data_IF_394977322160
#
_entry.id   IF_394977322160
#
_cell.length_a   1.000
_cell.length_b   1.000
_cell.length_c   1.000
_cell.angle_alpha   90.00
_cell.angle_beta   90.00
_cell.angle_gamma   90.00
#
_symmetry.space_group_name_H-M   'P 1'
#
loop_
_entity.id
_entity.type
_entity.pdbx_description
1 polymer ?
#
# COMPACT_ATOMS: atom_id res chain seq x y z
N UNK A 1 -26.88 18.68 3.26
CA UNK A 1 -27.39 17.45 4.58
C UNK A 1 -27.73 18.00 5.26
N UNK A 2 -28.43 18.19 6.52
CA UNK A 2 -28.44 18.50 7.53
C UNK A 2 -29.16 17.05 8.37
N UNK A 3 -28.51 17.34 10.02
CA UNK A 3 -28.87 16.22 10.76
C UNK A 3 -29.34 16.93 12.33
N UNK A 4 -30.22 15.73 12.62
CA UNK A 4 -30.72 16.52 14.32
C UNK A 4 -29.88 15.23 15.09
N UNK A 5 -29.46 15.32 16.53
CA UNK A 5 -29.49 14.42 17.58
C UNK A 5 -30.33 15.23 18.79
N UNK A 6 -31.37 14.59 19.29
CA UNK A 6 -32.07 14.74 20.34
C UNK A 6 -31.37 14.54 21.73
N UNK A 7 -31.10 15.35 22.11
CA UNK A 7 -30.92 15.37 23.32
C UNK A 7 -31.26 14.16 24.66
N UNK A 8 -32.33 14.23 24.42
CA UNK A 8 -33.43 13.74 25.15
C UNK A 8 -33.70 12.16 24.98
N UNK A 9 -33.62 11.68 23.41
CA UNK A 9 -33.95 10.42 23.26
C UNK A 9 -33.08 9.55 22.06
N UNK A 10 -32.01 10.47 21.99
CA UNK A 10 -30.60 9.83 21.01
C UNK A 10 -30.67 9.82 19.65
N UNK A 11 -32.07 10.31 19.41
CA UNK A 11 -32.56 9.80 18.13
C UNK A 11 -31.52 10.77 17.03
N UNK A 12 -31.18 9.92 16.13
CA UNK A 12 -30.68 10.83 14.41
C UNK A 12 -31.48 10.96 13.81
N UNK A 13 -31.71 11.75 12.92
CA UNK A 13 -31.96 12.01 11.67
C UNK A 13 -31.76 12.94 10.59
N UNK A 14 -31.84 12.83 9.22
CA UNK A 14 -31.64 13.66 8.33
C UNK A 14 -33.13 14.97 8.08
N UNK A 15 -32.61 15.46 7.84
CA UNK A 15 -33.24 17.11 7.43
C UNK A 15 -33.24 17.95 6.31
N UNK A 16 -33.55 18.27 5.70
CA UNK A 16 -33.23 19.37 4.86
C UNK A 16 -32.63 20.51 5.69
N UNK A 17 -31.43 21.11 3.91
CA UNK A 17 -30.29 22.39 4.25
C UNK A 17 -31.36 23.30 5.32
N UNK A 18 -32.67 23.84 4.16
CA UNK A 18 -33.15 24.87 4.81
C UNK A 18 -33.52 25.34 6.26
N UNK A 19 -33.21 24.11 7.06
CA UNK A 19 -33.23 23.76 8.54
C UNK A 19 -32.07 24.12 9.16
N UNK A 20 -31.22 24.27 9.01
CA UNK A 20 -29.74 24.37 9.70
C UNK A 20 -30.00 25.73 10.46
N UNK A 21 -29.65 25.38 11.42
CA UNK A 21 -29.63 27.04 12.47
C UNK A 21 -31.09 26.61 13.11
N UNK A 22 -31.91 26.35 12.66
CA UNK A 22 -33.45 26.17 13.30
C UNK A 22 -33.75 24.83 14.51
N UNK A 23 -34.97 24.98 15.02
CA UNK A 23 -35.01 23.87 16.32
C UNK A 23 -36.52 23.64 15.34
N UNK A 24 -36.14 21.69 15.35
CA UNK A 24 -37.03 21.15 14.62
C UNK A 24 -37.89 20.14 16.03
N UNK A 25 -38.78 19.47 16.24
CA UNK A 25 -39.41 18.75 16.88
C UNK A 25 -39.07 17.54 17.05
N UNK A 26 -38.49 16.62 17.44
CA UNK A 26 -37.73 16.00 17.76
C UNK A 26 -38.67 14.46 16.70
N UNK A 27 -39.07 13.94 15.77
CA UNK A 27 -40.10 12.92 15.91
C UNK A 27 -40.16 11.45 16.63
N UNK A 28 -39.45 11.74 17.51
CA UNK A 28 -39.78 10.25 18.09
C UNK A 28 -40.32 10.80 19.93
N UNK A 29 -40.06 12.04 19.91
CA UNK A 29 -40.52 12.08 21.65
C UNK A 29 -40.60 14.32 21.48
N UNK A 30 -41.06 14.86 20.45
CA UNK A 30 -41.76 15.86 20.51
C UNK A 30 -40.50 17.02 20.88
N UNK A 31 -39.52 16.71 21.29
CA UNK A 31 -38.31 17.59 22.17
C UNK A 31 -37.76 18.66 20.61
N UNK A 32 -37.99 20.25 21.09
CA UNK A 32 -36.91 20.55 20.18
C UNK A 32 -35.97 20.47 20.26
N UNK A 33 -35.26 20.47 19.01
CA UNK A 33 -33.93 20.03 18.53
C UNK A 33 -33.01 20.93 17.45
N UNK A 34 -32.19 21.64 17.82
CA UNK A 34 -31.36 21.94 16.77
C UNK A 34 -31.19 21.34 15.66
N UNK A 35 -30.89 22.17 14.63
CA UNK A 35 -30.47 21.03 13.58
C UNK A 35 -29.27 21.44 12.98
N UNK A 36 -27.92 20.82 12.93
CA UNK A 36 -26.80 21.06 12.14
C UNK A 36 -26.53 20.44 10.96
N UNK A 37 -25.33 21.24 9.81
CA UNK A 37 -24.76 21.20 8.92
C UNK A 37 -24.33 19.57 9.58
N UNK A 38 -24.30 18.50 8.22
CA UNK A 38 -23.66 17.38 9.01
C UNK A 38 -22.33 17.38 8.96
N UNK A 39 -21.70 17.96 8.20
CA UNK A 39 -20.22 17.93 8.31
C UNK A 39 -19.74 18.78 9.49
N UNK A 40 -20.30 19.62 10.20
CA UNK A 40 -20.03 20.59 11.17
C UNK A 40 -20.23 19.50 12.37
N UNK A 41 -21.38 18.51 12.23
CA UNK A 41 -21.58 17.82 13.24
C UNK A 41 -20.62 16.42 13.64
N UNK A 42 -20.00 16.35 11.91
CA UNK A 42 -19.01 15.28 12.29
C UNK A 42 -17.81 15.71 12.66
N UNK A 43 -17.31 16.82 12.54
CA UNK A 43 -16.14 17.22 12.79
C UNK A 43 -16.28 17.45 14.76
N UNK A 44 -17.34 17.79 15.01
CA UNK A 44 -17.61 17.86 16.27
C UNK A 44 -17.10 16.88 16.94
N UNK A 45 -18.14 15.69 16.05
CA UNK A 45 -18.15 14.15 17.19
C UNK A 45 -16.94 13.70 16.92
N UNK A 46 -16.04 14.11 15.79
CA UNK A 46 -14.43 13.22 15.74
C UNK A 46 -13.56 13.86 17.01
N UNK A 47 -13.88 15.14 16.94
CA UNK A 47 -12.96 15.78 17.91
C UNK A 47 -12.94 15.29 19.85
N UNK A 48 -14.50 15.04 19.94
CA UNK A 48 -15.14 13.99 21.23
C UNK A 48 -14.48 12.88 20.71
N UNK A 49 -14.22 12.21 20.15
CA UNK A 49 -13.73 10.67 20.27
C UNK A 49 -12.22 10.67 20.08
N UNK A 50 -11.68 11.58 19.60
CA UNK A 50 -9.80 11.95 19.83
C UNK A 50 -10.24 12.05 21.54
N UNK A 51 -11.05 13.25 21.97
CA UNK A 51 -10.48 13.50 23.40
C UNK A 51 -10.70 12.49 23.92
N UNK A 52 -11.45 11.57 23.89
CA UNK A 52 -12.10 10.78 24.84
C UNK A 52 -10.72 9.59 25.22
N UNK A 53 -10.31 9.06 23.43
CA UNK A 53 -9.55 8.36 23.08
C UNK A 53 -8.00 8.20 24.14
N UNK A 54 -7.55 9.67 23.85
CA UNK A 54 -6.87 10.26 24.92
C UNK A 54 -6.80 10.12 26.08
N UNK A 55 -7.86 10.14 26.67
CA UNK A 55 -8.57 10.23 28.17
C UNK A 55 -8.63 8.74 28.52
N UNK A 56 -9.07 8.23 27.59
CA UNK A 56 -8.67 6.24 27.95
C UNK A 56 -7.08 5.51 28.39
N UNK A 57 -6.07 6.31 26.92
CA UNK A 57 -5.08 6.04 26.87
C UNK A 57 -4.10 6.71 28.24
N UNK A 58 -4.63 8.11 29.22
CA UNK A 58 -4.39 8.35 29.94
C UNK A 58 -4.50 7.75 31.72
N UNK A 59 -5.88 7.32 31.58
CA UNK A 59 -6.01 6.54 32.62
C UNK A 59 -6.36 5.23 32.49
N UNK A 60 -5.76 4.14 31.32
CA UNK A 60 -4.53 2.87 31.56
C UNK A 60 -3.37 2.96 32.19
N UNK A 61 -3.59 2.57 33.72
CA UNK A 61 -2.34 2.52 34.16
C UNK A 61 -1.20 1.73 33.37
N UNK A 62 0.03 2.35 32.80
CA UNK A 62 1.00 1.61 32.31
C UNK A 62 1.77 0.97 33.55
N UNK A 63 1.13 -0.50 33.82
CA UNK A 63 1.77 -1.76 34.91
C UNK A 63 2.72 -2.05 33.94
N UNK A 64 4.40 -1.18 33.69
CA UNK A 64 5.40 -2.04 33.51
C UNK A 64 5.84 -3.19 34.19
N UNK A 65 5.43 -4.37 34.06
CA UNK A 65 5.82 -5.80 33.92
C UNK A 65 5.34 -5.97 32.56
N UNK A 66 7.10 -6.74 32.13
CA UNK A 66 6.51 -7.41 30.97
C UNK A 66 5.86 -8.65 31.18
N UNK A 67 4.72 -9.08 30.83
CA UNK A 67 3.74 -10.08 30.63
C UNK A 67 3.48 -9.83 28.84
N UNK A 68 3.67 -11.36 28.64
CA UNK A 68 3.63 -11.52 26.91
C UNK A 68 2.30 -10.58 26.57
N UNK A 69 2.91 -10.23 25.86
CA UNK A 69 1.65 -9.27 24.85
C UNK A 69 0.59 -10.51 24.57
N UNK A 70 -0.49 -10.14 24.35
CA UNK A 70 -1.33 -10.99 23.96
C UNK A 70 -0.71 -11.55 21.65
N UNK A 71 -1.02 -12.91 21.61
CA UNK A 71 -0.24 -13.39 20.51
C UNK A 71 -1.09 -12.41 19.33
N UNK A 72 -0.45 -12.12 18.25
CA UNK A 72 -0.61 -11.48 17.06
C UNK A 72 -1.77 -11.67 16.45
N UNK A 73 -2.94 -10.44 16.71
CA UNK A 73 -4.14 -10.34 16.37
C UNK A 73 -4.34 -10.42 14.71
N UNK A 74 -2.84 -10.56 14.35
CA UNK A 74 -2.40 -10.63 12.81
C UNK A 74 -2.80 -12.10 12.23
N UNK A 75 -2.56 -13.22 12.69
CA UNK A 75 -3.04 -14.33 12.66
C UNK A 75 -4.15 -14.77 12.28
N UNK A 76 -5.03 -14.31 12.61
CA UNK A 76 -6.72 -14.06 11.66
C UNK A 76 -6.81 -13.67 10.79
N UNK A 77 -5.88 -12.88 9.98
CA UNK A 77 -6.02 -11.42 8.67
C UNK A 77 -5.62 -12.05 7.62
N UNK A 78 -7.12 -11.78 6.74
CA UNK A 78 -6.99 -12.19 5.61
C UNK A 78 -5.79 -11.26 4.36
N UNK A 79 -4.27 -11.57 3.91
CA UNK A 79 -3.71 -10.38 4.16
C UNK A 79 -3.89 -9.96 2.95
N UNK A 80 -4.66 -10.97 1.95
CA UNK A 80 -5.06 -10.40 0.15
C UNK A 80 -6.57 -9.44 -0.05
N UNK A 81 -6.88 -9.70 1.43
CA UNK A 81 -8.41 -8.66 0.99
C UNK A 81 -9.01 -8.41 2.33
N UNK A 82 -8.07 -7.19 3.03
CA UNK A 82 -8.14 -6.20 4.42
C UNK A 82 -8.04 -5.04 4.25
N UNK A 83 -8.66 -4.11 4.80
CA UNK A 83 -8.27 -2.94 5.23
C UNK A 83 -7.89 -2.92 6.56
N UNK A 84 -7.93 -3.50 7.40
CA UNK A 84 -7.20 -3.65 9.21
C UNK A 84 -5.86 -3.16 8.96
N UNK A 85 -5.36 -2.68 8.51
CA UNK A 85 -4.14 -2.50 7.95
C UNK A 85 -4.11 -0.85 7.91
N UNK A 86 -4.59 -0.54 7.09
CA UNK A 86 -5.10 0.68 7.21
C UNK A 86 -5.35 1.64 8.01
N UNK A 87 -5.01 1.98 9.29
CA UNK A 87 -5.54 2.60 10.13
C UNK A 87 -4.33 3.11 11.04
N UNK A 88 -4.58 4.08 12.34
CA UNK A 88 -3.41 5.01 13.20
C UNK A 88 -2.91 4.14 14.06
N UNK A 89 -3.52 2.88 14.18
CA UNK A 89 -2.45 2.20 15.37
C UNK A 89 -1.30 1.25 15.01
N UNK A 90 -1.88 0.92 13.44
CA UNK A 90 -0.92 0.19 12.54
C UNK A 90 0.03 1.25 12.33
N UNK A 91 -0.11 2.37 11.98
CA UNK A 91 0.82 3.55 11.53
C UNK A 91 1.88 4.39 12.39
N UNK A 92 1.29 4.16 13.56
CA UNK A 92 1.78 4.84 14.80
C UNK A 92 3.24 4.89 15.22
N UNK A 93 3.66 3.37 15.19
CA UNK A 93 5.05 2.96 15.42
C UNK A 93 6.00 3.38 14.38
N UNK A 94 5.42 3.72 12.77
CA UNK A 94 6.56 4.28 12.16
C UNK A 94 6.53 5.77 12.22
N UNK A 95 5.47 6.45 12.61
CA UNK A 95 5.39 7.55 13.09
C UNK A 95 6.75 8.38 14.24
N UNK A 96 6.47 7.05 15.35
CA UNK A 96 7.30 7.44 16.65
C UNK A 96 9.15 6.92 16.32
N UNK A 97 8.83 6.35 15.19
CA UNK A 97 10.11 5.76 14.82
C UNK A 97 11.05 6.79 13.79
N UNK A 98 10.61 7.36 13.27
CA UNK A 98 10.95 8.77 12.45
C UNK A 98 10.93 9.78 13.26
N UNK A 99 10.18 10.12 14.02
CA UNK A 99 10.43 11.16 15.28
C UNK A 99 11.39 11.31 15.64
N UNK A 100 11.52 9.92 16.47
CA UNK A 100 12.80 9.83 17.34
C UNK A 100 14.07 10.19 16.41
N UNK A 101 14.05 10.54 15.04
CA UNK A 101 14.87 10.68 14.22
C UNK A 101 15.25 12.12 13.58
N UNK A 102 14.39 13.20 14.12
CA UNK A 102 13.84 14.17 13.72
C UNK A 102 13.52 13.87 12.19
N UNK A 103 12.80 13.20 11.82
CA UNK A 103 12.31 13.48 10.48
C UNK A 103 10.96 13.63 10.61
N UNK A 104 10.18 14.03 9.43
CA UNK A 104 8.99 14.78 9.20
C UNK A 104 8.40 12.84 8.65
N UNK A 105 7.26 12.49 8.34
CA UNK A 105 6.49 11.52 7.90
C UNK A 105 5.27 11.81 7.58
N UNK A 106 4.87 11.41 6.58
CA UNK A 106 3.50 11.33 6.05
C UNK A 106 2.81 10.19 4.99
N UNK A 107 2.39 8.88 5.68
CA UNK A 107 1.76 7.98 5.17
C UNK A 107 0.71 8.28 4.47
N UNK A 108 0.05 7.67 3.74
CA UNK A 108 -0.76 6.84 3.20
C UNK A 108 -1.51 6.14 3.41
N UNK A 109 -2.39 6.17 4.70
CA UNK A 109 -2.74 5.23 5.11
C UNK A 109 -3.48 4.02 4.67
N UNK A 110 -4.30 4.41 3.72
CA UNK A 110 -4.78 3.68 2.78
C UNK A 110 -3.85 2.94 1.09
N UNK A 111 -2.61 3.16 1.75
CA UNK A 111 -1.42 2.87 0.88
C UNK A 111 -1.13 1.15 1.05
N UNK A 112 -1.91 0.43 1.96
CA UNK A 112 -1.67 -0.53 2.41
C UNK A 112 -2.96 -1.52 3.04
N UNK A 113 -3.99 -0.82 1.98
CA UNK A 113 -5.69 -1.46 1.85
C UNK A 113 -5.19 -2.36 0.78
N UNK A 114 -5.57 -3.79 0.64
CA UNK A 114 -5.67 -4.41 0.41
C UNK A 114 -6.65 -5.51 -0.48
N UNK A 115 -8.05 -4.73 0.18
CA UNK A 115 -9.38 -4.74 -0.34
C UNK A 115 -9.30 -4.70 -1.49
N UNK A 116 -8.74 -4.27 -2.65
CA UNK A 116 -8.95 -4.27 -4.04
C UNK A 116 -8.53 -5.35 -4.65
N UNK A 117 -7.94 -5.35 -5.83
CA UNK A 117 -7.24 -6.06 -6.86
C UNK A 117 -5.84 -5.98 -6.85
N UNK A 118 -4.80 -5.02 -6.51
CA UNK A 118 -3.83 -4.50 -6.96
C UNK A 118 -2.61 -5.75 -6.62
N UNK A 119 -2.76 -5.77 -5.32
CA UNK A 119 -1.77 -6.88 -4.92
C UNK A 119 -2.28 -8.10 -5.49
N UNK A 120 -3.08 -8.70 -6.06
CA UNK A 120 -3.19 -9.79 -6.67
C UNK A 120 -2.74 -9.96 -8.43
N UNK A 121 -2.87 -8.59 -8.85
CA UNK A 121 -2.17 -8.37 -9.71
C UNK A 121 -0.78 -8.40 -9.95
N UNK A 122 -0.19 -7.87 -8.63
CA UNK A 122 1.27 -7.52 -8.45
C UNK A 122 1.78 -8.68 -8.39
N UNK A 123 1.03 -9.63 -7.25
CA UNK A 123 1.70 -10.98 -7.06
C UNK A 123 1.56 -11.94 -8.19
N UNK A 124 0.66 -11.90 -9.09
CA UNK A 124 0.74 -12.34 -10.51
C UNK A 124 1.69 -12.31 -11.13
N UNK A 125 1.89 -10.71 -11.21
CA UNK A 125 2.78 -9.90 -12.12
C UNK A 125 4.65 -10.78 -11.59
N UNK A 126 4.71 -10.73 -9.60
CA UNK A 126 6.22 -11.02 -9.63
C UNK A 126 6.38 -12.63 -9.60
N UNK A 127 5.35 -13.54 -9.39
CA UNK A 127 5.19 -15.19 -9.89
C UNK A 127 5.64 -15.45 -11.26
N UNK A 128 5.70 -14.86 -12.25
CA UNK A 128 5.88 -15.05 -14.00
C UNK A 128 6.34 -13.48 -14.33
N UNK A 129 6.96 -13.19 -14.11
CA UNK A 129 7.33 -11.61 -14.64
C UNK A 129 8.03 -12.06 -16.05
N UNK A 130 9.02 -12.95 -16.42
CA UNK A 130 9.55 -13.34 -17.41
C UNK A 130 8.54 -13.54 -18.61
N UNK A 131 7.48 -14.37 -18.31
CA UNK A 131 6.66 -14.34 -19.60
C UNK A 131 5.64 -13.18 -19.19
N UNK A 132 5.32 -12.80 -18.43
CA UNK A 132 4.19 -11.50 -18.40
C UNK A 132 5.32 -10.37 -18.66
N UNK A 133 6.03 -9.71 -18.78
CA UNK A 133 6.96 -8.80 -19.05
C UNK A 133 6.83 -7.65 -20.18
N UNK A 134 6.44 -8.65 -21.34
CA UNK A 134 5.89 -7.87 -22.81
C UNK A 134 4.35 -7.66 -22.01
N UNK A 135 3.93 -7.79 -21.94
CA UNK A 135 2.13 -7.40 -21.45
C UNK A 135 2.46 -6.13 -20.70
N UNK A 136 3.02 -6.46 -19.91
CA UNK A 136 3.34 -4.96 -19.18
C UNK A 136 4.08 -4.06 -19.67
N UNK A 137 5.14 -4.09 -20.44
CA UNK A 137 5.92 -3.25 -21.51
C UNK A 137 4.91 -2.44 -22.27
N UNK A 138 4.22 -3.95 -23.03
CA UNK A 138 3.40 -3.05 -23.93
C UNK A 138 1.85 -1.94 -23.46
N UNK A 139 1.09 -2.69 -22.45
CA UNK A 139 0.35 -1.76 -21.93
C UNK A 139 0.98 -0.76 -21.37
N UNK A 140 2.09 -0.29 -20.71
CA UNK A 140 2.72 0.90 -19.89
C UNK A 140 3.09 1.96 -21.52
N UNK A 141 3.67 1.37 -22.32
CA UNK A 141 4.22 1.89 -23.71
C UNK A 141 2.90 2.68 -24.67
N UNK A 142 1.92 1.62 -24.15
CA UNK A 142 0.70 2.26 -25.14
C UNK A 142 -0.36 3.61 -24.30
N UNK A 143 -0.26 3.50 -23.09
CA UNK A 143 -0.60 4.61 -21.99
C UNK A 143 0.43 5.62 -22.35
N UNK A 144 0.92 5.37 -22.28
CA UNK A 144 2.49 6.70 -22.23
C UNK A 144 2.51 7.21 -23.89
N UNK A 145 1.71 6.89 -24.61
CA UNK A 145 1.88 7.11 -26.00
C UNK A 145 0.03 7.85 -26.36
N UNK A 146 -0.86 7.54 -25.04
CA UNK A 146 -2.07 7.89 -25.41
C UNK A 146 -3.19 7.14 -25.68
N UNK A 147 -2.39 5.70 -26.40
CA UNK A 147 -3.31 4.83 -27.50
C UNK A 147 -4.02 4.40 -26.61
N UNK A 148 -5.15 4.40 -26.93
CA UNK A 148 -6.50 3.75 -26.39
C UNK A 148 -6.77 1.87 -25.82
N UNK A 149 -5.85 0.88 -26.95
CA UNK A 149 -5.45 -0.33 -26.77
C UNK A 149 -4.07 -0.94 -27.30
N UNK A 150 -4.10 -2.07 -26.69
CA UNK A 150 -2.66 -2.95 -26.61
C UNK A 150 -2.81 -4.06 -27.39
N UNK A 151 -2.43 -4.21 -28.27
CA UNK A 151 -2.47 -5.74 -29.25
C UNK A 151 -1.15 -6.69 -28.29
N UNK A 152 -1.20 -8.09 -27.94
CA UNK A 152 -0.63 -8.76 -27.08
C UNK A 152 -0.52 -9.61 -27.95
N UNK A 153 0.68 -10.02 -28.82
CA UNK A 153 0.92 -10.97 -29.64
C UNK A 153 1.08 -12.50 -29.06
N UNK A 154 0.69 -13.21 -29.46
CA UNK A 154 1.38 -14.82 -28.98
C UNK A 154 2.19 -15.77 -30.06
N UNK A 155 2.10 -15.03 -30.86
CA UNK A 155 2.56 -15.66 -31.98
C UNK A 155 4.34 -16.01 -31.68
N UNK A 156 4.72 -16.91 -31.55
CA UNK A 156 6.10 -17.54 -31.12
C UNK A 156 6.51 -18.11 -29.15
N UNK A 157 5.28 -17.79 -28.95
CA UNK A 157 5.00 -18.00 -27.57
C UNK A 157 4.71 -19.59 -27.64
N UNK A 158 5.49 -20.56 -26.46
CA UNK A 158 5.39 -21.75 -26.25
C UNK A 158 3.44 -21.78 -25.76
N UNK A 159 3.17 -22.85 -26.05
CA UNK A 159 1.75 -22.99 -25.50
C UNK A 159 1.54 -22.96 -24.12
N UNK A 160 2.11 -23.08 -23.69
CA UNK A 160 2.48 -23.00 -21.96
C UNK A 160 2.54 -21.31 -21.66
N UNK A 161 2.88 -20.60 -22.56
CA UNK A 161 3.25 -18.88 -22.53
C UNK A 161 1.83 -18.52 -22.54
N UNK A 162 1.74 -19.16 -24.23
CA UNK A 162 0.68 -18.39 -24.60
C UNK A 162 -0.85 -18.28 -23.65
N UNK A 163 -1.08 -19.20 -23.10
CA UNK A 163 -1.74 -19.90 -22.08
C UNK A 163 -1.88 -18.76 -20.87
N UNK A 164 -0.32 -18.77 -20.23
CA UNK A 164 -0.38 -17.77 -19.24
C UNK A 164 -0.48 -16.55 -19.79
N UNK A 165 -0.21 -15.92 -20.42
CA UNK A 165 -0.42 -14.37 -21.21
C UNK A 165 -2.12 -14.39 -21.02
N UNK A 166 -2.78 -14.99 -21.91
CA UNK A 166 -3.95 -14.96 -21.85
C UNK A 166 -4.89 -14.89 -20.52
N UNK A 167 -4.98 -16.25 -19.61
CA UNK A 167 -5.34 -16.09 -18.85
C UNK A 167 -5.16 -14.82 -17.15
N UNK A 168 -4.02 -13.69 -17.83
CA UNK A 168 -3.22 -12.84 -16.91
C UNK A 168 -4.27 -12.02 -17.80
N UNK A 169 -3.97 -11.55 -18.80
CA UNK A 169 -4.76 -10.79 -20.11
C UNK A 169 -6.51 -10.67 -19.65
N UNK A 170 -6.54 -11.61 -19.51
CA UNK A 170 -8.42 -12.28 -18.68
C UNK A 170 -8.16 -11.36 -17.01
N UNK A 171 -7.36 -11.55 -16.10
CA UNK A 171 -7.69 -11.12 -15.26
C UNK A 171 -7.55 -9.73 -14.92
N UNK A 172 -7.04 -9.46 -15.88
CA UNK A 172 -6.64 -7.97 -16.17
C UNK A 172 -8.03 -7.08 -16.39
N UNK A 173 -9.20 -8.17 -17.01
CA UNK A 173 -10.18 -7.25 -17.40
C UNK A 173 -11.17 -7.88 -16.17
N UNK A 174 -10.92 -9.08 -15.46
CA UNK A 174 -11.61 -9.27 -14.67
C UNK A 174 -11.46 -8.14 -13.23
N UNK A 175 -10.54 -7.97 -12.84
CA UNK A 175 -10.53 -6.99 -11.93
C UNK A 175 -10.25 -5.37 -12.23
N UNK A 176 -11.04 -4.91 -13.70
CA UNK A 176 -10.85 -3.56 -14.12
C UNK A 176 -9.76 -3.26 -14.16
N UNK A 177 -8.43 -3.36 -14.71
CA UNK A 177 -7.16 -2.86 -14.92
C UNK A 177 -7.37 -2.73 -16.48
N UNK A 178 -8.14 -2.94 -17.46
CA UNK A 178 -8.47 -3.17 -18.84
C UNK A 178 -9.73 -2.65 -18.70
N UNK A 179 -10.13 -2.11 -19.74
CA UNK A 179 -11.82 -1.91 -19.74
C UNK A 179 -12.25 -3.24 -20.39
N UNK A 180 -11.84 -3.39 -21.64
CA UNK A 180 -12.61 -4.75 -22.35
C UNK A 180 -11.07 -5.81 -22.77
N UNK A 181 -10.92 -7.36 -22.92
CA UNK A 181 -10.08 -7.92 -23.38
C UNK A 181 -10.92 -8.90 -24.43
N UNK A 182 -10.20 -9.05 -25.41
CA UNK A 182 -10.41 -9.56 -27.18
C UNK A 182 -9.43 -10.54 -26.97
N UNK A 183 -9.95 -11.93 -26.80
CA UNK A 183 -9.23 -13.09 -27.85
C UNK A 183 -9.03 -13.40 -29.27
N UNK A 184 -8.44 -13.25 -29.72
CA UNK A 184 -8.06 -13.25 -31.21
C UNK A 184 -7.57 -14.39 -31.83
N UNK A 185 -8.19 -15.66 -32.07
CA UNK A 185 -7.79 -16.91 -32.49
C UNK A 185 -7.27 -17.08 -33.82
N UNK A 186 -7.34 -15.86 -34.57
CA UNK A 186 -7.15 -15.89 -36.14
C UNK A 186 -5.58 -15.71 -36.26
N UNK A 187 -5.68 -13.98 -35.56
CA UNK A 187 -4.44 -13.34 -35.52
C UNK A 187 -3.47 -13.82 -34.39
N UNK A 188 -3.57 -14.97 -33.43
CA UNK A 188 -3.15 -15.84 -32.36
C UNK A 188 -2.41 -14.61 -31.16
N UNK A 189 -3.37 -13.36 -31.36
CA UNK A 189 -3.04 -12.29 -30.55
C UNK A 189 -4.42 -11.77 -29.31
N UNK A 190 -4.25 -10.90 -27.88
CA UNK A 190 -5.24 -10.56 -27.38
C UNK A 190 -5.06 -8.84 -27.69
N UNK A 191 -6.27 -8.58 -27.68
CA UNK A 191 -6.31 -7.58 -27.52
C UNK A 191 -7.19 -6.64 -26.33
N UNK A 192 -6.30 -5.56 -25.94
CA UNK A 192 -6.99 -5.19 -24.67
C UNK A 192 -7.44 -3.62 -24.60
N UNK A 193 -8.43 -2.71 -24.63
CA UNK A 193 -8.75 -1.56 -24.40
C UNK A 193 -8.62 -1.27 -22.93
N UNK A 194 -7.59 -0.23 -22.99
CA UNK A 194 -7.03 0.07 -21.89
C UNK A 194 -7.56 1.14 -20.66
N UNK A 195 -7.24 0.96 -19.45
CA UNK A 195 -7.98 2.26 -18.73
C UNK A 195 -7.17 2.85 -18.85
N UNK A 196 -7.57 4.89 -18.46
CA UNK A 196 -6.88 5.82 -18.57
C UNK A 196 -6.98 6.12 -16.83
N UNK A 197 -7.63 5.48 -15.71
CA UNK A 197 -7.31 6.20 -14.37
C UNK A 197 -5.70 6.19 -13.68
N UNK A 198 -5.82 7.53 -13.16
CA UNK A 198 -4.36 7.88 -13.11
C UNK A 198 -3.65 6.36 -12.10
N UNK A 199 -4.45 5.77 -11.53
CA UNK A 199 -4.10 4.57 -10.39
C UNK A 199 -3.51 3.45 -11.24
N UNK A 200 -4.68 2.61 -12.38
CA UNK A 200 -4.02 2.36 -12.84
C UNK A 200 -2.63 2.19 -13.93
N UNK A 201 -2.64 3.40 -14.46
CA UNK A 201 -1.44 3.79 -15.03
C UNK A 201 0.07 4.16 -14.52
N UNK A 202 0.02 4.13 -13.03
CA UNK A 202 1.01 4.59 -11.76
C UNK A 202 1.61 2.89 -11.51
N UNK A 203 0.14 2.22 -11.20
CA UNK A 203 0.27 0.66 -11.23
C UNK A 203 1.28 -0.30 -11.94
N UNK A 204 0.60 -0.23 -13.55
CA UNK A 204 1.71 -0.53 -14.70
C UNK A 204 3.09 0.12 -15.17
N UNK A 205 3.33 1.00 -14.68
CA UNK A 205 4.34 2.62 -14.53
C UNK A 205 5.27 2.16 -13.61
N UNK A 206 5.04 1.61 -12.46
CA UNK A 206 6.07 0.58 -11.38
C UNK A 206 5.68 0.34 -10.18
N UNK A 207 4.39 0.87 -9.32
CA UNK A 207 3.62 0.46 -8.45
C UNK A 207 3.40 -0.90 -8.27
N UNK A 208 3.16 -1.69 -8.96
CA UNK A 208 3.12 -3.15 -9.32
C UNK A 208 4.04 -3.60 -8.16
N UNK A 209 5.69 -3.20 -8.76
CA UNK A 209 6.70 -3.93 -7.82
C UNK A 209 6.81 -3.73 -6.28
N UNK A 210 5.87 -2.41 -6.07
CA UNK A 210 5.89 -2.05 -4.55
C UNK A 210 4.81 -2.98 -3.50
N UNK A 211 3.72 -2.99 -4.40
CA UNK A 211 2.49 -3.88 -3.97
C UNK A 211 3.21 -5.52 -3.89
N UNK A 212 3.46 -5.68 -5.01
CA UNK A 212 4.58 -7.20 -4.68
C UNK A 212 5.37 -6.93 -3.48
N UNK A 213 5.89 -5.97 -3.33
CA UNK A 213 7.40 -6.29 -2.36
C UNK A 213 6.51 -5.94 -1.03
N UNK A 214 5.59 -5.05 -0.41
CA UNK A 214 4.60 -4.74 0.76
C UNK A 214 4.08 -6.57 0.91
N UNK A 215 3.58 -7.28 -0.18
CA UNK A 215 2.80 -8.31 -0.42
C UNK A 215 4.34 -9.27 0.47
N UNK A 216 4.96 -9.42 -0.29
CA UNK A 216 6.01 -10.75 0.41
C UNK A 216 6.32 -10.49 1.83
N UNK A 217 6.60 -9.05 1.76
CA UNK A 217 7.22 -8.56 3.33
C UNK A 217 5.79 -9.28 4.59
N UNK A 218 4.36 -8.98 4.62
CA UNK A 218 3.10 -9.19 4.86
C UNK A 218 3.06 -10.51 5.05
N UNK A 219 3.80 -11.31 4.39
CA UNK A 219 3.27 -12.60 4.13
C UNK A 219 4.55 -13.51 5.21
N UNK A 220 5.69 -13.08 4.53
CA UNK A 220 6.48 -13.54 5.47
C UNK A 220 6.94 -13.04 6.79
N UNK A 221 6.48 -11.79 7.31
CA UNK A 221 5.97 -11.61 8.78
C UNK A 221 4.98 -12.30 9.54
N UNK A 222 3.77 -12.77 8.41
CA UNK A 222 2.83 -13.70 9.52
C UNK A 222 2.85 -15.00 9.43
N UNK A 223 3.66 -15.26 8.39
CA UNK A 223 4.29 -16.95 8.58
C UNK A 223 5.34 -17.27 9.68
N UNK A 224 5.75 -16.18 10.66
CA UNK A 224 6.61 -16.09 11.26
C UNK A 224 6.37 -15.85 12.58
N UNK A 225 5.12 -15.40 12.35
CA UNK A 225 4.44 -14.74 13.83
C UNK A 225 4.80 -13.27 14.33
N UNK A 226 5.83 -12.87 13.91
CA UNK A 226 5.95 -11.36 14.39
C UNK A 226 5.08 -9.90 13.64
N UNK A 227 5.31 -9.01 14.75
CA UNK A 227 4.48 -8.31 14.75
C UNK A 227 4.94 -6.85 13.62
N UNK A 228 3.79 -6.04 12.88
CA UNK A 228 4.64 -5.43 12.35
C UNK A 228 3.68 -4.02 12.16
N UNK A 229 4.27 -3.13 11.83
CA UNK A 229 3.53 -1.57 11.44
C UNK A 229 4.30 -1.99 9.83
N UNK A 230 3.63 -1.09 8.79
CA UNK A 230 4.25 -0.92 7.49
C UNK A 230 3.56 0.39 6.92
N UNK A 231 4.09 0.64 5.58
CA UNK A 231 3.61 2.24 4.78
C UNK A 231 4.49 1.37 3.07
N UNK A 232 3.30 1.50 2.89
CA UNK A 232 3.78 2.36 1.09
C UNK A 232 3.65 3.26 0.39
N UNK A 233 4.25 4.06 -0.46
CA UNK A 233 4.60 5.25 -0.83
C UNK A 233 4.66 6.34 1.01
N UNK A 234 5.61 6.45 1.75
CA UNK A 234 5.83 6.87 2.71
C UNK A 234 6.93 7.89 2.20
N UNK A 235 6.40 8.87 2.50
CA UNK A 235 7.00 10.53 2.09
C UNK A 235 7.48 11.63 3.65
N UNK A 236 9.10 11.45 3.16
CA UNK A 236 9.95 11.94 4.25
C UNK A 236 10.25 13.33 4.02
N UNK A 237 10.56 14.42 4.76
CA UNK A 237 10.98 15.25 4.80
C UNK A 237 12.28 15.54 6.10
N UNK A 238 13.18 15.29 5.22
CA UNK A 238 14.77 15.81 6.54
C UNK A 238 15.03 16.99 6.60
N UNK A 239 15.69 16.96 8.03
CA UNK A 239 15.90 18.11 8.75
C UNK A 239 16.39 19.45 7.42
N UNK A 240 16.91 19.15 6.22
CA UNK A 240 17.18 20.38 5.53
C UNK A 240 16.42 20.29 4.70
N UNK A 241 15.28 20.06 4.49
CA UNK A 241 14.08 19.92 4.02
C UNK A 241 13.54 19.51 2.59
N UNK A 242 14.60 18.41 2.59
CA UNK A 242 14.91 17.66 1.67
C UNK A 242 13.64 16.92 1.44
N UNK A 243 12.85 16.55 0.13
CA UNK A 243 11.95 15.23 0.06
C UNK A 243 12.45 13.96 -0.30
N UNK A 244 12.67 12.98 -0.02
CA UNK A 244 12.45 11.38 0.22
C UNK A 244 10.85 10.75 0.14
N UNK A 245 10.76 9.68 -0.86
CA UNK A 245 9.86 8.66 -0.79
C UNK A 245 10.46 7.30 -0.13
N UNK A 246 9.98 6.27 0.65
CA UNK A 246 10.38 5.40 0.84
C UNK A 246 9.02 4.13 0.08
N UNK A 247 9.61 3.84 -0.67
CA UNK A 247 8.09 2.82 -1.62
C UNK A 247 7.58 1.84 -0.66
N UNK A 248 8.36 0.98 0.02
CA UNK A 248 7.95 0.41 0.97
C UNK A 248 8.78 0.61 2.12
N UNK A 249 8.17 0.66 3.84
CA UNK A 249 8.44 0.23 5.01
C UNK A 249 8.16 -0.77 5.44
N UNK A 250 8.52 -1.50 6.56
CA UNK A 250 8.19 -1.86 7.78
C UNK A 250 9.03 -1.83 9.08
N UNK A 251 8.07 -2.22 10.28
CA UNK A 251 9.22 -1.98 11.26
C UNK A 251 8.48 -3.25 11.98
N UNK A 252 9.44 -4.53 12.50
CA UNK A 252 9.36 -5.13 13.04
C UNK A 252 9.46 -5.10 13.95
N UNK A 253 8.69 -5.64 15.04
CA UNK A 253 8.48 -6.05 16.38
C UNK A 253 8.76 -4.42 17.23
N UNK A 254 8.51 -3.30 16.28
CA UNK A 254 8.73 -1.80 16.99
C UNK A 254 9.85 -1.48 16.73
N UNK A 255 10.67 -2.01 16.17
CA UNK A 255 12.26 -1.53 16.30
C UNK A 255 12.98 -2.09 15.25
N UNK A 256 12.93 -2.85 15.07
CA UNK A 256 13.66 -3.32 13.19
C UNK A 256 13.12 -3.30 11.82
N UNK A 257 13.47 -1.94 11.69
CA UNK A 257 13.23 -1.24 10.64
C UNK A 257 13.82 -2.25 9.31
N UNK A 258 12.90 -2.06 7.97
CA UNK A 258 12.67 -2.41 6.47
C UNK A 258 12.67 -1.59 5.96
N UNK A 259 13.81 -0.45 5.12
CA UNK A 259 13.45 0.16 3.88
C UNK A 259 13.65 -1.00 2.44
N UNK A 260 12.78 -0.81 1.82
CA UNK A 260 12.29 -0.93 0.81
C UNK A 260 12.22 -0.62 -0.40
N UNK A 261 12.87 -0.08 -1.43
CA UNK A 261 12.96 0.68 -2.62
C UNK A 261 13.25 -0.46 -4.15
N UNK A 262 11.61 -0.29 -4.53
CA UNK A 262 11.52 -0.31 -5.79
C UNK A 262 11.96 0.64 -7.03
N UNK A 263 12.32 -0.64 -7.95
CA UNK A 263 12.96 -0.58 -9.56
C UNK A 263 12.24 -1.33 -10.52
N UNK A 264 11.24 -0.69 -11.64
CA UNK A 264 11.05 -1.22 -12.66
C UNK A 264 11.93 -1.09 -13.98
N UNK A 265 12.56 0.12 -13.79
CA UNK A 265 14.23 0.60 -14.72
C UNK A 265 15.17 0.70 -14.31
N UNK A 266 15.57 1.41 -14.84
CA UNK A 266 17.42 1.80 -14.68
C UNK A 266 17.57 2.51 -13.61
N UNK A 267 18.40 1.94 -12.70
CA UNK A 267 18.44 2.63 -11.31
C UNK A 267 19.92 3.03 -10.63
N UNK A 268 20.80 2.91 -11.45
CA UNK A 268 22.50 3.10 -10.93
C UNK A 268 23.17 4.35 -10.67
N UNK A 269 21.89 5.30 -11.53
CA UNK A 269 22.13 6.65 -11.00
C UNK A 269 21.50 7.28 -10.17
N UNK A 270 20.83 6.24 -9.57
CA UNK A 270 20.29 7.12 -7.99
C UNK A 270 20.89 6.39 -6.58
N UNK A 271 21.75 5.35 -6.80
CA UNK A 271 22.60 4.24 -5.98
C UNK A 271 23.23 5.20 -4.81
N UNK A 272 23.84 6.73 -5.62
CA UNK A 272 24.24 7.26 -3.89
C UNK A 272 23.40 8.25 -3.26
N UNK A 273 21.96 8.38 -3.90
CA UNK A 273 21.14 8.87 -3.38
C UNK A 273 20.30 7.51 -2.56
N UNK A 274 20.23 6.52 -2.55
CA UNK A 274 19.69 5.62 -1.60
C UNK A 274 20.91 5.49 -0.86
N UNK A 275 22.48 5.37 -1.12
CA UNK A 275 23.02 5.28 0.01
C UNK A 275 23.01 6.21 1.15
N UNK A 276 22.79 7.89 0.73
CA UNK A 276 22.37 8.90 1.63
C UNK A 276 21.68 8.71 2.34
N UNK A 277 20.69 8.36 2.17
CA UNK A 277 19.06 8.12 2.72
C UNK A 277 19.00 6.95 4.01
N UNK A 278 19.60 5.75 3.06
CA UNK A 278 20.08 4.89 4.55
C UNK A 278 21.15 5.71 5.58
N UNK A 279 22.03 6.02 5.24
CA UNK A 279 23.21 6.74 6.23
C UNK A 279 21.98 7.72 7.59
N UNK A 280 21.48 8.28 6.46
CA UNK A 280 20.55 9.48 7.30
C UNK A 280 19.41 8.87 8.10
N UNK A 281 19.11 7.49 7.64
CA UNK A 281 18.10 6.74 8.50
C UNK A 281 19.05 5.96 9.70
N UNK A 282 20.24 6.02 9.36
CA UNK A 282 21.05 5.19 10.45
C UNK A 282 20.70 3.35 10.36
N UNK A 283 20.51 2.52 8.83
CA UNK A 283 20.69 1.68 8.94
C UNK A 283 21.31 0.67 8.25
N UNK A 284 21.57 -0.59 8.44
CA UNK A 284 22.30 -1.56 8.16
C UNK A 284 22.18 -1.69 6.25
N UNK A 285 23.38 -2.41 5.89
CA UNK A 285 22.83 -2.66 4.63
C UNK A 285 21.86 -3.62 4.53
N UNK A 286 21.68 -4.41 5.30
CA UNK A 286 20.54 -5.36 5.29
C UNK A 286 19.69 -4.87 5.01
N UNK A 287 19.14 -4.14 6.01
CA UNK A 287 18.01 -3.64 6.30
C UNK A 287 17.39 -2.66 5.21
N UNK A 288 18.15 -2.15 4.15
CA UNK A 288 17.69 -1.13 3.15
C UNK A 288 17.90 -1.85 1.79
N UNK A 289 16.75 -2.59 1.30
CA UNK A 289 16.75 -3.36 -0.08
C UNK A 289 16.18 -3.08 -1.46
N UNK A 290 17.29 -2.43 -2.17
CA UNK A 290 16.96 -2.37 -3.78
C UNK A 290 15.79 -3.41 -4.40
N UNK A 291 15.03 -3.93 -4.77
CA UNK A 291 14.20 -4.35 -5.00
C UNK A 291 13.76 -4.46 -6.48
N UNK A 292 14.82 -4.99 -7.55
CA UNK A 292 15.00 -4.25 -8.77
C UNK A 292 14.18 -5.68 -9.84
N UNK A 293 13.27 -5.08 -10.85
CA UNK A 293 12.59 -6.36 -11.68
C UNK A 293 13.95 -7.08 -12.70
N UNK A 294 13.28 -7.88 -12.57
CA UNK A 294 14.20 -8.96 -13.86
C UNK A 294 15.70 -8.68 -13.28
N UNK A 295 16.13 -8.01 -12.30
CA UNK A 295 17.81 -8.26 -12.41
C UNK A 295 18.04 -9.79 -11.77
N UNK A 296 18.96 -9.85 -12.68
CA UNK A 296 19.71 -11.47 -12.58
C UNK A 296 20.43 -11.52 -10.64
N UNK A 297 20.37 -12.95 -10.54
CA UNK A 297 20.51 -13.19 -9.47
C UNK A 297 21.63 -13.08 -8.87
N UNK A 298 22.98 -13.11 -9.63
CA UNK A 298 24.31 -13.22 -9.74
C UNK A 298 24.66 -11.27 -9.90
N UNK A 299 23.79 -10.63 -10.93
CA UNK A 299 24.27 -9.36 -10.45
C UNK A 299 23.57 -8.46 -9.26
N UNK A 300 22.36 -9.12 -8.62
CA UNK A 300 22.01 -8.63 -7.15
C UNK A 300 22.93 -8.96 -6.32
N UNK A 301 23.67 -10.46 -6.16
CA UNK A 301 24.71 -10.58 -5.48
C UNK A 301 26.20 -9.34 -5.41
N UNK A 302 26.48 -9.41 -6.99
CA UNK A 302 27.32 -8.48 -7.04
C UNK A 302 27.19 -6.72 -6.51
N UNK A 303 25.88 -6.50 -6.68
CA UNK A 303 25.55 -5.09 -6.31
C UNK A 303 25.58 -5.62 -5.06
N UNK A 304 25.23 -6.00 -4.26
CA UNK A 304 25.15 -6.07 -2.56
C UNK A 304 26.22 -6.28 -2.07
N UNK A 305 27.32 -6.85 -2.97
CA UNK A 305 28.91 -6.97 -1.83
C UNK A 305 29.94 -5.91 -2.51
N UNK A 306 29.23 -5.21 -3.55
CA UNK A 306 29.81 -3.43 -4.03
C UNK A 306 29.30 -2.68 -3.18
N UNK A 307 27.77 -2.41 -2.88
CA UNK A 307 27.29 -1.82 -2.32
C UNK A 307 26.89 -1.95 -1.00
N UNK A 308 27.04 -0.58 0.04
CA UNK A 308 26.38 -1.13 1.61
C UNK A 308 24.67 -1.15 1.63
N UNK A 309 24.19 -1.62 0.50
CA UNK A 309 22.65 -2.07 0.18
C UNK A 309 22.58 -3.47 -0.37
N UNK A 310 21.26 -4.16 0.44
CA UNK A 310 21.05 -5.46 -0.05
C UNK A 310 19.93 -4.81 -1.59
N UNK A 311 20.69 -6.19 -2.36
CA UNK A 311 20.18 -5.91 -3.84
C UNK A 311 19.37 -7.27 -3.86
N UNK A 312 17.73 -7.40 -4.33
CA UNK A 312 17.27 -8.46 -4.69
C UNK A 312 15.95 -8.09 -6.29
N UNK A 313 15.91 -9.09 -6.43
CA UNK A 313 14.64 -8.95 -7.29
C UNK A 313 13.19 -9.34 -7.18
N UNK A 314 12.08 -9.98 -7.99
CA UNK A 314 10.60 -10.02 -7.30
C UNK A 314 10.61 -11.73 -6.83
N UNK A 315 11.33 -12.42 -7.15
CA UNK A 315 12.02 -13.73 -7.09
C UNK A 315 12.44 -14.16 -5.42
N UNK A 316 13.46 -12.90 -5.05
CA UNK A 316 14.74 -13.55 -4.42
C UNK A 316 14.34 -12.43 -3.18
N UNK A 317 13.03 -11.51 -3.37
CA UNK A 317 13.21 -10.39 -2.10
C UNK A 317 13.02 -11.31 -0.92
N UNK A 318 11.96 -11.99 -0.73
CA UNK A 318 11.66 -13.18 0.25
C UNK A 318 12.91 -13.25 1.08
N UNK A 319 13.73 -13.86 0.18
CA UNK A 319 15.36 -14.60 0.95
C UNK A 319 15.68 -13.74 1.40
N UNK A 320 16.20 -12.42 1.00
CA UNK A 320 16.67 -11.57 1.64
C UNK A 320 15.52 -10.81 3.05
N UNK A 321 14.45 -10.97 2.99
CA UNK A 321 13.78 -10.50 4.11
C UNK A 321 13.92 -11.56 4.91
N UNK A 322 14.06 -12.63 5.21
CA UNK A 322 14.66 -14.02 5.69
C UNK A 322 15.55 -13.86 6.81
N UNK A 323 16.33 -12.97 6.08
CA UNK A 323 17.46 -12.94 6.71
C UNK A 323 17.73 -11.60 8.38
N UNK A 324 16.55 -10.86 8.29
CA UNK A 324 16.16 -9.69 8.76
C UNK A 324 14.72 -10.00 10.02
N UNK A 325 14.11 -10.83 9.27
CA UNK A 325 12.42 -11.12 10.47
C UNK A 325 13.53 -12.16 11.49
#
# INVERSE_FOLDING_TARGET
MAIIRCNKCALLAEHPDDFVGKNVACPKCGTPTPVYPALFFIEKLLDKYFAAQREVIRLTPATATAAPAPASEIAGIDLGNTDSLANELQHGPIYDWFHKKQIKVQANMRGVDTSGFFDEIAEAIGANLPVLKEVLERIRWSQQKEHASATISLERKSPEDAKAISTFCQQLYDFSFVAKCFHNKQENNVRLILQSAPTIRNFFNGEWLEWHALMTSLRHAKERGRRFSCARGLNLTLANGDPYEIDVFMLIDGSIPVCIECKSGEFRQNIDRYLALKKRLGLEGRQFVMCIAGLGDDNAKAFSAMYDLSFANERTLADKLNRLF
#
